data_IF_458336418704
#
_entry.id   IF_458336418704
#
_cell.length_a   1.000
_cell.length_b   1.000
_cell.length_c   1.000
_cell.angle_alpha   90.00
_cell.angle_beta   90.00
_cell.angle_gamma   90.00
#
_symmetry.space_group_name_H-M   'P 1'
#
loop_
_entity.id
_entity.type
_entity.pdbx_description
1 polymer ?
#
# COMPACT_ATOMS: atom_id res chain seq x y z
N UNK A 1 2.50 10.63 -3.45
CA UNK A 1 3.54 10.19 -2.16
C UNK A 1 2.26 10.28 -1.29
N UNK A 2 2.02 8.83 -0.47
CA UNK A 2 1.84 9.01 0.96
C UNK A 2 2.53 8.82 2.07
N UNK A 3 2.21 9.95 2.65
CA UNK A 3 2.94 10.16 4.54
C UNK A 3 2.06 9.47 5.33
N UNK A 4 2.66 9.39 6.30
CA UNK A 4 2.35 8.34 7.61
C UNK A 4 3.00 9.12 8.79
N UNK A 5 2.31 9.22 9.68
CA UNK A 5 2.57 9.61 11.10
C UNK A 5 2.27 8.68 12.25
N UNK A 6 3.40 7.72 12.11
CA UNK A 6 2.72 6.55 12.81
C UNK A 6 2.21 6.56 14.47
N UNK A 7 3.09 8.02 14.93
CA UNK A 7 2.09 8.52 16.41
C UNK A 7 1.21 9.33 16.87
N UNK A 8 0.31 9.14 15.42
CA UNK A 8 -1.36 9.82 15.48
C UNK A 8 -2.02 8.35 14.86
N UNK A 9 -1.42 7.20 14.76
CA UNK A 9 -2.14 5.74 14.28
C UNK A 9 -2.50 5.24 15.31
N UNK A 10 -4.12 5.00 15.52
CA UNK A 10 -4.62 4.40 17.09
C UNK A 10 -4.98 2.95 17.02
N UNK A 11 -4.46 2.28 15.33
CA UNK A 11 -4.78 1.38 14.90
C UNK A 11 -6.16 0.68 14.91
N UNK A 12 -6.44 1.68 14.68
CA UNK A 12 -8.62 1.48 14.10
C UNK A 12 -8.89 0.31 13.19
N UNK A 13 -8.20 0.73 11.74
CA UNK A 13 -8.15 -0.36 11.06
C UNK A 13 -9.23 0.09 9.89
N UNK A 14 -9.89 1.17 10.27
CA UNK A 14 -10.86 1.74 9.08
C UNK A 14 -10.28 1.64 7.73
N UNK A 15 -8.86 2.48 7.27
CA UNK A 15 -7.94 2.43 6.09
C UNK A 15 -8.04 1.08 5.63
N UNK A 16 -8.03 -0.30 6.43
CA UNK A 16 -7.60 -1.67 5.65
C UNK A 16 -9.24 -1.98 4.82
N UNK A 17 -10.35 -1.47 6.06
CA UNK A 17 -11.65 -1.96 5.47
C UNK A 17 -12.04 -1.04 4.24
N UNK A 18 -12.17 0.55 4.30
CA UNK A 18 -11.97 0.94 2.95
C UNK A 18 -11.27 0.79 1.64
N UNK A 19 -10.41 0.48 2.04
CA UNK A 19 -9.15 -0.12 0.87
C UNK A 19 -10.04 -1.34 0.15
N UNK A 20 -10.59 -2.48 1.14
CA UNK A 20 -10.73 -3.62 0.67
C UNK A 20 -12.23 -3.59 -0.01
N UNK A 21 -12.78 -2.85 0.68
CA UNK A 21 -14.34 -2.23 0.51
C UNK A 21 -14.61 -1.03 -1.30
N UNK A 22 -13.42 -0.55 -1.37
CA UNK A 22 -12.97 0.49 -2.64
C UNK A 22 -12.72 -0.59 -3.71
N UNK A 23 -11.96 -1.70 -3.60
CA UNK A 23 -10.85 -2.27 -4.75
C UNK A 23 -11.93 -3.77 -5.00
N UNK A 24 -12.62 -4.44 -4.00
CA UNK A 24 -13.17 -5.64 -3.92
C UNK A 24 -14.74 -5.87 -3.37
N UNK A 25 -15.19 -4.46 -3.05
CA UNK A 25 -17.18 -4.39 -2.35
C UNK A 25 -16.65 -5.53 -1.26
N UNK A 26 -15.66 -5.60 -0.82
CA UNK A 26 -16.16 -6.64 0.22
C UNK A 26 -15.29 -5.50 1.56
N UNK A 27 -15.86 -6.82 2.92
CA UNK A 27 -15.41 -5.91 3.88
C UNK A 27 -14.53 -7.18 4.43
N UNK A 28 -13.45 -7.14 3.85
CA UNK A 28 -12.11 -8.14 4.03
C UNK A 28 -11.22 -7.44 3.96
N UNK A 29 -10.55 -7.10 5.28
CA UNK A 29 -8.73 -6.38 5.46
C UNK A 29 -7.61 -7.28 4.83
N UNK A 30 -7.83 -8.74 4.39
CA UNK A 30 -6.86 -9.44 3.75
C UNK A 30 -6.84 -9.04 2.51
N UNK A 31 -7.67 -8.67 1.55
CA UNK A 31 -7.50 -8.11 0.75
C UNK A 31 -7.00 -6.81 0.28
N UNK A 32 -6.82 -6.06 1.98
CA UNK A 32 -6.18 -4.51 1.43
C UNK A 32 -4.76 -4.36 1.01
N UNK A 33 -4.74 -3.26 0.72
CA UNK A 33 -3.10 -2.24 -0.16
C UNK A 33 -2.85 -2.03 1.09
N UNK A 34 -3.38 -1.76 1.93
CA UNK A 34 -2.93 -1.34 3.33
C UNK A 34 -3.24 -1.82 4.19
N UNK A 35 -1.89 -2.12 5.27
CA UNK A 35 -2.62 -2.80 6.69
C UNK A 35 -1.63 -2.12 7.81
N UNK A 36 -2.13 -2.24 9.07
CA UNK A 36 -1.63 -1.96 10.20
C UNK A 36 -0.88 -3.07 11.12
N UNK A 37 0.33 -3.02 10.94
CA UNK A 37 0.87 -3.97 11.74
C UNK A 37 0.97 -3.54 13.16
N UNK A 38 0.47 -4.30 14.30
CA UNK A 38 0.58 -4.29 15.62
C UNK A 38 1.71 -4.99 16.21
N UNK A 39 2.26 -4.42 17.16
CA UNK A 39 3.30 -5.41 17.79
C UNK A 39 3.18 -4.91 19.34
N UNK A 40 2.42 -4.88 20.33
CA UNK A 40 2.96 -4.42 21.49
C UNK A 40 3.91 -5.20 21.84
N UNK A 41 5.04 -3.89 22.79
CA UNK A 41 4.62 -2.42 23.00
C UNK A 41 4.80 -1.30 21.93
N UNK A 42 5.36 -1.71 20.89
CA UNK A 42 5.69 -0.68 19.96
C UNK A 42 4.55 -0.17 19.46
N UNK A 43 4.96 1.54 18.53
CA UNK A 43 3.43 2.11 18.27
C UNK A 43 3.76 1.26 16.60
N UNK A 44 1.82 1.67 16.50
CA UNK A 44 1.26 1.01 15.05
C UNK A 44 1.90 0.84 13.97
N UNK A 45 2.07 0.16 13.06
CA UNK A 45 3.02 0.40 11.79
C UNK A 45 2.21 0.21 10.63
N UNK A 46 1.74 1.21 9.81
CA UNK A 46 1.50 1.12 8.87
C UNK A 46 2.07 1.00 7.55
N UNK A 47 1.62 -0.14 7.13
CA UNK A 47 2.48 -1.19 5.82
C UNK A 47 1.58 -0.50 4.42
N UNK A 48 1.92 -0.10 3.75
CA UNK A 48 1.30 0.62 2.39
C UNK A 48 2.73 0.70 1.35
N UNK A 49 1.82 0.95 0.00
CA UNK A 49 2.40 1.30 -1.25
C UNK A 49 2.37 3.14 -1.39
N UNK A 50 3.70 3.92 -0.32
CA UNK A 50 3.79 5.14 -0.71
C UNK A 50 3.96 5.73 -2.19
N UNK A 51 3.88 5.12 -3.09
CA UNK A 51 3.97 6.18 -4.47
C UNK A 51 5.01 6.83 -4.59
N UNK A 52 6.27 6.40 -4.17
CA UNK A 52 7.97 6.68 -4.16
C UNK A 52 8.40 7.00 -5.66
N UNK A 53 8.64 8.96 -5.70
CA UNK A 53 8.80 8.91 -6.46
C UNK A 53 10.37 8.12 -7.18
N UNK A 54 11.26 7.75 -6.34
CA UNK A 54 12.58 7.24 -6.99
C UNK A 54 12.31 5.71 -7.79
N UNK A 55 10.98 5.05 -7.08
CA UNK A 55 10.45 4.05 -7.68
C UNK A 55 11.16 2.71 -7.86
N UNK A 56 12.30 2.79 -7.15
CA UNK A 56 12.66 1.63 -6.34
C UNK A 56 12.29 -0.07 -7.04
N UNK A 57 10.79 0.23 -6.75
CA UNK A 57 10.37 -1.40 -7.21
C UNK A 57 10.09 -1.89 -8.82
N UNK A 58 10.35 -0.75 -9.64
CA UNK A 58 9.98 -0.80 -11.15
C UNK A 58 11.18 -0.87 -11.99
N UNK A 59 12.59 -0.27 -11.07
CA UNK A 59 13.61 -0.81 -11.59
C UNK A 59 14.05 -2.35 -11.36
N UNK A 60 14.00 -2.79 -9.68
CA UNK A 60 14.08 -3.99 -9.43
C UNK A 60 13.26 -5.05 -10.09
N UNK A 61 12.32 -4.65 -10.88
CA UNK A 61 11.50 -6.10 -11.40
C UNK A 61 12.07 -6.62 -12.57
N UNK A 62 12.34 -7.48 -12.94
CA UNK A 62 13.17 -8.49 -13.76
C UNK A 62 11.98 -8.71 -15.31
N UNK A 63 11.07 -8.53 -14.91
CA UNK A 63 9.92 -9.03 -15.78
C UNK A 63 9.70 -8.11 -16.58
N UNK A 64 9.62 -6.57 -16.04
CA UNK A 64 9.54 -5.46 -16.15
C UNK A 64 7.95 -5.07 -16.86
N UNK A 65 7.11 -6.40 -15.09
CA UNK A 65 5.64 -5.86 -15.25
C UNK A 65 5.41 -5.16 -14.13
N UNK A 66 6.33 -3.81 -13.87
CA UNK A 66 5.82 -3.21 -13.35
C UNK A 66 5.97 -1.62 -14.16
N UNK A 67 4.76 -0.77 -14.12
CA UNK A 67 4.71 0.79 -14.78
C UNK A 67 4.10 1.79 -14.00
N UNK A 68 4.38 3.45 -14.32
CA UNK A 68 4.13 3.90 -13.19
C UNK A 68 3.42 4.66 -14.51
N UNK A 69 1.89 5.27 -14.34
CA UNK A 69 0.88 6.56 -14.59
C UNK A 69 -0.02 6.59 -13.76
N UNK A 70 0.69 7.74 -12.92
CA UNK A 70 0.79 8.82 -11.70
C UNK A 70 0.38 7.59 -10.59
N UNK A 71 0.12 6.19 -10.45
CA UNK A 71 0.53 5.34 -9.85
C UNK A 71 1.17 4.33 -10.08
N UNK A 72 2.19 3.39 -9.15
CA UNK A 72 2.53 2.09 -9.73
C UNK A 72 1.46 0.98 -10.02
N UNK A 73 1.38 0.47 -11.20
CA UNK A 73 0.68 -0.51 -12.01
C UNK A 73 1.52 -1.84 -11.97
N UNK A 74 0.62 -2.75 -11.52
CA UNK A 74 1.05 -3.98 -12.06
C UNK A 74 0.55 -4.99 -13.19
N UNK A 75 1.00 -5.41 -14.00
CA UNK A 75 0.65 -6.09 -15.06
C UNK A 75 0.87 -7.59 -14.64
N UNK A 76 -0.26 -8.20 -14.62
CA UNK A 76 -0.71 -9.92 -13.62
C UNK A 76 0.02 -10.67 -14.31
N UNK A 77 -0.52 -10.28 -15.99
CA UNK A 77 0.33 -11.39 -16.77
C UNK A 77 1.92 -11.92 -16.76
N UNK A 78 2.79 -10.34 -16.82
CA UNK A 78 3.79 -10.50 -16.55
C UNK A 78 4.24 -10.84 -15.45
N UNK A 79 3.83 -10.79 -14.32
CA UNK A 79 4.39 -10.91 -13.08
C UNK A 79 4.45 -12.31 -12.54
N UNK A 80 5.85 -13.08 -12.22
CA UNK A 80 5.99 -14.20 -11.79
C UNK A 80 5.45 -14.85 -10.44
N UNK A 81 5.67 -13.21 -9.40
CA UNK A 81 5.72 -13.20 -8.38
C UNK A 81 7.18 -13.45 -7.67
N UNK A 82 8.13 -13.23 -8.18
CA UNK A 82 9.83 -13.14 -7.67
C UNK A 82 9.95 -12.25 -6.28
N UNK A 83 8.64 -11.33 -5.83
CA UNK A 83 9.29 -10.59 -4.90
C UNK A 83 9.93 -9.79 -5.04
N UNK A 84 11.49 -9.63 -6.11
CA UNK A 84 12.02 -8.62 -5.90
C UNK A 84 11.75 -7.06 -5.71
N UNK A 85 10.51 -6.50 -6.39
CA UNK A 85 10.25 -5.36 -5.71
C UNK A 85 9.44 -5.04 -5.00
N UNK A 86 9.34 -5.71 -3.50
CA UNK A 86 8.87 -5.47 -2.34
C UNK A 86 10.44 -5.48 -1.24
N UNK A 87 11.45 -6.34 -1.90
CA UNK A 87 12.77 -6.01 -1.24
C UNK A 87 13.43 -4.87 -1.53
N UNK A 88 13.33 -4.23 -2.57
CA UNK A 88 13.61 -3.34 -3.28
C UNK A 88 13.16 -1.60 -2.27
N UNK A 89 12.01 -2.34 -1.76
CA UNK A 89 10.79 -1.35 -1.16
C UNK A 89 11.60 -0.63 0.05
N UNK A 90 12.14 0.82 0.55
CA UNK A 90 13.05 1.43 1.51
C UNK A 90 12.29 1.53 2.76
N UNK A 91 10.43 1.67 2.54
CA UNK A 91 9.54 1.67 2.98
C UNK A 91 8.99 0.28 4.05
N UNK A 92 9.53 -1.10 3.50
CA UNK A 92 8.88 -1.75 3.93
C UNK A 92 7.43 -2.70 3.57
N UNK A 93 6.84 -2.24 2.23
CA UNK A 93 5.69 -2.85 1.58
C UNK A 93 6.27 -4.04 1.33
N UNK A 94 5.03 -4.41 1.88
CA UNK A 94 5.01 -6.33 1.72
C UNK A 94 3.90 -6.97 1.17
N UNK A 95 2.77 -5.58 0.87
CA UNK A 95 1.29 -6.61 0.88
C UNK A 95 1.35 -7.61 -0.17
N UNK A 96 0.67 -8.88 -0.33
CA UNK A 96 0.09 -9.58 -1.11
C UNK A 96 -1.10 -10.50 -1.39
N UNK A 97 -1.45 -10.89 -2.44
CA UNK A 97 -2.48 -11.49 -2.80
C UNK A 97 -2.59 -13.08 -2.10
N UNK A 98 -3.73 -13.50 -2.29
CA UNK A 98 -3.46 -15.43 -2.28
C UNK A 98 -2.97 -15.86 -3.43
N UNK A 99 -2.22 -15.31 -4.29
CA UNK A 99 -1.57 -15.70 -5.73
C UNK A 99 -0.23 -15.26 -4.90
N UNK A 100 0.35 -14.84 -4.50
CA UNK A 100 1.18 -14.19 -4.08
C UNK A 100 1.82 -12.56 -4.78
N UNK A 101 1.18 -12.10 -5.67
CA UNK A 101 1.29 -11.38 -6.51
C UNK A 101 1.41 -9.59 -5.46
N UNK A 102 2.21 -9.31 -5.80
CA UNK A 102 2.02 -7.39 -5.08
C UNK A 102 0.71 -6.93 -5.20
N UNK A 103 0.33 -6.05 -3.96
CA UNK A 103 -1.02 -5.49 -3.89
C UNK A 103 -0.24 -3.69 -4.09
N UNK A 104 -0.43 -3.79 -4.87
CA UNK A 104 0.65 -2.11 -4.93
C UNK A 104 -0.56 -1.19 -4.49
N UNK A 105 -0.54 0.11 -4.33
CA UNK A 105 -1.89 1.05 -3.69
C UNK A 105 -1.91 1.50 -5.55
N UNK A 106 -3.14 1.91 -5.50
CA UNK A 106 -3.77 2.60 -7.16
C UNK A 106 -3.78 4.15 -6.89
N UNK A 107 -3.96 4.46 -5.31
CA UNK A 107 -4.34 5.96 -4.74
C UNK A 107 -6.03 5.96 -5.09
N UNK A 108 -6.52 5.01 -5.29
CA UNK A 108 -7.82 5.11 -5.86
C UNK A 108 -8.00 5.82 -6.88
N UNK A 109 -7.35 6.04 -7.78
CA UNK A 109 -7.55 6.88 -9.06
C UNK A 109 -7.25 8.00 -8.35
N UNK A 110 -6.68 8.45 -7.52
CA UNK A 110 -6.76 9.75 -7.37
C UNK A 110 -7.62 10.25 -5.55
N UNK A 111 -8.85 9.52 -5.43
CA UNK A 111 -9.86 9.51 -4.47
C UNK A 111 -9.16 9.36 -3.28
N UNK A 112 -7.94 8.73 -2.91
CA UNK A 112 -7.17 8.54 -1.61
C UNK A 112 -8.08 8.01 -0.47
N UNK A 113 -8.75 6.85 -0.44
CA UNK A 113 -10.02 6.80 0.57
C UNK A 113 -9.23 6.80 2.14
N UNK A 114 -8.33 6.21 1.78
CA UNK A 114 -7.29 6.02 3.32
C UNK A 114 -6.80 7.07 4.00
N UNK A 115 -7.03 8.14 3.25
CA UNK A 115 -6.62 9.52 3.24
C UNK A 115 -7.90 9.97 4.17
N UNK A 116 -8.97 10.14 3.04
CA UNK A 116 -10.37 10.74 3.41
C UNK A 116 -11.09 9.98 5.06
N UNK A 117 -10.86 8.79 5.03
CA UNK A 117 -11.43 8.14 6.29
C UNK A 117 -10.68 8.00 7.45
N UNK A 118 -9.50 8.49 7.31
CA UNK A 118 -8.36 8.36 8.76
C UNK A 118 -8.99 9.28 9.60
N UNK A 119 -9.19 9.07 10.84
CA UNK A 119 -10.25 9.92 11.64
C UNK A 119 -8.95 11.11 12.52
N UNK A 120 -8.00 10.64 13.19
CA UNK A 120 -7.02 11.37 13.42
C UNK A 120 -5.72 11.58 12.47
N UNK A 121 -6.01 11.41 10.98
CA UNK A 121 -5.60 11.81 9.87
C UNK A 121 -4.12 11.93 10.10
N UNK A 122 -3.60 10.54 10.52
CA UNK A 122 -2.55 10.09 10.31
C UNK A 122 -1.45 9.40 8.96
N UNK A 123 -2.93 9.65 7.95
CA UNK A 123 -2.37 9.12 6.59
C UNK A 123 -2.47 10.47 5.69
N UNK A 124 -2.00 10.90 5.23
CA UNK A 124 -1.82 12.39 4.45
C UNK A 124 -1.25 12.05 3.19
N UNK A 125 -1.43 13.06 1.82
CA UNK A 125 -0.98 13.17 0.61
C UNK A 125 0.29 13.69 0.77
N UNK A 126 1.52 13.84 0.73
CA UNK A 126 2.64 14.30 0.74
C UNK A 126 2.65 15.91 -0.15
N UNK A 127 2.92 17.05 0.43
CA UNK A 127 2.74 18.07 0.26
C UNK A 127 1.51 18.70 1.26
N UNK A 128 1.27 17.89 1.59
CA UNK A 128 0.59 18.67 2.72
C UNK A 128 0.27 18.53 4.03
#
# INVERSE_FOLDING_TARGET
MLTVNEKLCTGCRICEQVCSMEHHREFNAGLSRIKIASKWPEEEKVILCRQCKAQSCIKACPQGALTFNGFVVLDNDRCDSCGKCLEACPFGFNLKDKENKPLFCDTCQGNYQCVNWCPSKAIRKGGE
#
